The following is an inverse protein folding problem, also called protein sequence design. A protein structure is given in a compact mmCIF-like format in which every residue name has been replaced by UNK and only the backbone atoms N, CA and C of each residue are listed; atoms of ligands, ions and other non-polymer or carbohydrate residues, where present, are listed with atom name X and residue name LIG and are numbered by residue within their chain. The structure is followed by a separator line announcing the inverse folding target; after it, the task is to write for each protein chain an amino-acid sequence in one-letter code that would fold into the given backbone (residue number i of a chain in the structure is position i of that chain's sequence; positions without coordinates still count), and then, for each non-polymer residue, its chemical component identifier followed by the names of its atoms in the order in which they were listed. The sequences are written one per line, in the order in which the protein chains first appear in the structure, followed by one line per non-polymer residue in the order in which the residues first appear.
data_IF_738695592282
#
_entry.id   IF_738695592282
#
_cell.length_a   1.000
_cell.length_b   1.000
_cell.length_c   1.000
_cell.angle_alpha   90.00
_cell.angle_beta   90.00
_cell.angle_gamma   90.00
#
_symmetry.space_group_name_H-M   'P 1'
#
loop_
_entity.id
_entity.type
_entity.pdbx_description
1 polymer ?
#
# COMPACT_ATOMS: atom_id res chain seq x y z
N UNK A 1 7.42 -12.61 2.88
CA UNK A 1 8.57 -12.77 3.58
C UNK A 1 8.09 -12.03 4.69
N UNK A 2 8.45 -11.94 5.62
CA UNK A 2 7.73 -11.60 6.78
C UNK A 2 7.61 -9.73 7.21
N UNK A 3 8.90 -9.24 6.36
CA UNK A 3 8.51 -7.36 6.14
C UNK A 3 6.97 -7.50 5.22
N UNK A 4 6.88 -8.15 4.22
CA UNK A 4 5.84 -7.70 3.05
C UNK A 4 4.33 -7.72 4.14
N UNK A 5 4.25 -9.17 4.76
CA UNK A 5 2.87 -9.66 5.08
C UNK A 5 2.89 -8.38 6.87
N UNK A 6 4.05 -8.22 7.45
CA UNK A 6 3.56 -6.78 8.56
C UNK A 6 3.32 -5.64 7.43
N UNK A 7 3.77 -5.08 6.52
CA UNK A 7 3.21 -3.77 5.94
C UNK A 7 1.93 -3.92 5.62
N UNK A 8 1.44 -5.01 4.85
CA UNK A 8 0.52 -5.53 4.31
C UNK A 8 -0.73 -5.34 5.55
N UNK A 9 -0.32 -6.07 7.19
CA UNK A 9 -0.82 -5.66 7.90
C UNK A 9 -1.01 -4.28 8.68
N UNK A 10 -0.45 -3.59 8.39
CA UNK A 10 -0.03 -2.26 8.81
C UNK A 10 -1.26 -1.29 8.17
N UNK A 11 -1.53 -1.65 6.97
CA UNK A 11 -2.94 -0.93 5.93
C UNK A 11 -3.65 -1.51 6.02
N UNK A 12 -4.31 -2.64 6.36
CA UNK A 12 -5.26 -3.41 6.41
C UNK A 12 -5.27 -4.17 4.90
N UNK A 13 -4.25 -4.27 3.75
CA UNK A 13 -4.74 -4.78 2.63
C UNK A 13 -3.86 -6.05 2.48
N UNK A 14 -3.97 -7.20 3.07
CA UNK A 14 -3.89 -7.96 3.70
C UNK A 14 -4.16 -9.33 2.43
N UNK A 15 -5.01 -9.40 1.91
CA UNK A 15 -5.82 -9.62 0.71
C UNK A 15 -5.03 -8.95 -0.31
N UNK A 16 -4.70 -8.30 -0.58
CA UNK A 16 -3.89 -7.91 -1.47
C UNK A 16 -2.74 -8.32 -2.32
N UNK A 17 -2.18 -9.77 -1.38
CA UNK A 17 -0.97 -10.11 -1.38
C UNK A 17 -0.69 -10.94 -3.01
N UNK A 18 -1.78 -11.18 -3.42
CA UNK A 18 -2.03 -12.30 -4.82
C UNK A 18 -2.79 -11.47 -5.75
N UNK A 19 -3.32 -10.51 -5.51
CA UNK A 19 -4.35 -9.24 -5.70
C UNK A 19 -3.51 -8.98 -7.68
N UNK A 20 -4.27 -8.91 -8.35
CA UNK A 20 -3.98 -8.65 -10.12
C UNK A 20 -3.72 -6.87 -9.82
N UNK A 21 -2.22 -6.35 -9.72
CA UNK A 21 -2.54 -4.82 -10.14
C UNK A 21 -3.58 -4.39 -11.15
N UNK A 22 -3.35 -4.60 -12.04
CA UNK A 22 -4.51 -3.95 -12.91
C UNK A 22 -6.23 -4.23 -12.54
N UNK A 23 -6.47 -4.88 -11.74
CA UNK A 23 -7.71 -4.96 -10.78
C UNK A 23 -8.24 -3.65 -9.77
N UNK A 24 -7.06 -3.30 -9.24
CA UNK A 24 -7.13 -2.00 -8.61
C UNK A 24 -7.50 -0.66 -9.03
N UNK A 25 -8.53 0.09 -7.89
CA UNK A 25 -8.71 1.25 -8.33
C UNK A 25 -7.56 2.03 -8.07
N UNK A 26 -7.47 3.02 -8.78
CA UNK A 26 -6.58 4.13 -8.51
C UNK A 26 -5.97 4.62 -6.85
N UNK A 27 -7.58 4.90 -6.26
CA UNK A 27 -6.95 4.79 -4.33
C UNK A 27 -6.11 3.72 -4.32
N UNK A 28 -6.41 2.68 -4.82
CA UNK A 28 -6.22 1.39 -4.03
C UNK A 28 -4.71 1.07 -4.62
N UNK A 29 -4.17 1.59 -5.87
CA UNK A 29 -2.94 1.36 -6.33
C UNK A 29 -1.77 2.01 -5.91
N UNK A 30 -2.05 3.31 -5.17
CA UNK A 30 -1.87 4.48 -4.17
C UNK A 30 -1.62 4.12 -3.09
N UNK A 31 -2.49 3.36 -2.60
CA UNK A 31 -1.83 2.77 -0.89
C UNK A 31 -1.11 1.37 -1.08
N UNK A 32 -1.14 0.66 -2.30
CA UNK A 32 -0.48 -0.08 -2.78
C UNK A 32 1.05 0.50 -2.89
N UNK A 33 1.50 1.59 -3.75
CA UNK A 33 2.70 2.26 -3.81
C UNK A 33 3.17 2.73 -2.68
N UNK A 34 2.59 2.99 -1.26
CA UNK A 34 3.20 3.39 -0.39
C UNK A 34 3.44 2.08 0.64
N UNK A 35 2.25 1.06 0.77
CA UNK A 35 3.00 -0.11 1.49
C UNK A 35 4.29 -0.72 0.72
N UNK A 36 4.43 -1.04 -0.83
CA UNK A 36 5.82 -1.48 -1.35
C UNK A 36 6.84 -0.20 -1.04
N UNK A 37 6.62 1.32 -0.38
CA UNK A 37 7.93 2.04 0.06
C UNK A 37 7.85 1.78 1.43
N UNK A 38 6.97 1.62 2.17
CA UNK A 38 6.87 1.38 3.90
C UNK A 38 7.84 -0.25 3.90
N UNK A 39 7.83 -0.72 3.26
CA UNK A 39 8.53 -2.42 2.98
C UNK A 39 9.79 -1.56 3.35
N UNK A 40 10.20 -0.90 2.63
CA UNK A 40 11.55 -0.57 2.32
C UNK A 40 12.42 -0.49 3.68
N UNK A 41 11.46 -0.12 4.95
CA UNK A 41 11.94 0.64 6.10
C UNK A 41 12.49 2.37 5.72
N UNK A 42 12.20 3.03 5.17
CA UNK A 42 12.61 4.71 4.98
C UNK A 42 12.41 5.20 6.43
N UNK A 43 13.60 6.07 6.69
CA UNK A 43 13.69 6.89 7.70
C UNK A 43 12.22 8.04 7.93
N UNK A 44 12.05 8.43 6.96
CA UNK A 44 11.45 9.38 6.01
C UNK A 44 10.33 8.98 5.11
N UNK A 45 9.13 8.91 5.27
CA UNK A 45 7.93 8.89 4.33
C UNK A 45 7.61 10.42 3.88
N UNK A 46 7.42 10.97 2.58
CA UNK A 46 7.05 11.87 2.26
C UNK A 46 5.88 11.99 1.61
N UNK A 47 4.78 12.15 1.65
CA UNK A 47 3.80 12.37 0.54
C UNK A 47 2.67 13.55 0.43
N UNK A 48 3.45 14.06 -0.49
CA UNK A 48 2.01 14.87 -1.35
C UNK A 48 0.94 14.03 -1.73
N UNK A 49 -0.44 14.93 -1.39
CA UNK A 49 -1.42 15.11 -1.48
C UNK A 49 -2.12 13.62 -1.99
N UNK A 50 -1.61 12.11 -0.94
CA UNK A 50 -1.68 10.69 -0.90
C UNK A 50 -3.03 9.95 -0.83
N UNK A 51 -4.11 10.65 -0.42
CA UNK A 51 -5.24 10.62 -0.21
C UNK A 51 -6.89 10.90 -0.81
N UNK A 52 -6.60 10.75 -2.17
CA UNK A 52 -8.18 11.36 -2.95
C UNK A 52 -9.17 9.47 -2.21
N UNK A 53 -9.58 10.02 -1.14
CA UNK A 53 -10.68 9.05 -1.01
C UNK A 53 -10.66 7.78 -1.01
N UNK A 54 -9.70 6.37 -0.59
CA UNK A 54 -9.60 5.16 -1.19
C UNK A 54 -10.51 4.33 -0.81
N UNK A 55 -11.65 5.03 -0.06
CA UNK A 55 -12.94 4.17 0.47
C UNK A 55 -14.20 4.49 0.19
N UNK A 56 -13.85 5.67 -1.55
CA UNK A 56 -15.44 5.52 -2.10
C UNK A 56 -15.49 4.81 -3.45
#
# INVERSE_FOLDING_TARGET
GARLEETLELLGIEGWREAITSRLSAGQKQLLAIAATLAMKPQVLVLDEPLSDPLR
#
